data_IF_123777299182
#
_entry.id   IF_123777299182
#
_cell.length_a   1.000
_cell.length_b   1.000
_cell.length_c   1.000
_cell.angle_alpha   90.00
_cell.angle_beta   90.00
_cell.angle_gamma   90.00
#
_symmetry.space_group_name_H-M   'P 1'
#
loop_
_entity.id
_entity.type
_entity.pdbx_description
1 polymer ?
#
# COMPACT_ATOMS: atom_id res chain seq x y z
N UNK A 1 6.68 15.83 5.38
CA UNK A 1 5.95 14.77 4.53
C UNK A 1 7.00 14.15 3.36
N UNK A 2 8.25 15.01 3.37
CA UNK A 2 9.17 14.61 2.32
C UNK A 2 9.80 12.98 2.84
N UNK A 3 10.13 12.81 4.13
CA UNK A 3 10.33 11.70 4.44
C UNK A 3 9.52 10.41 4.34
N UNK A 4 7.93 11.10 4.52
CA UNK A 4 7.22 9.82 4.32
C UNK A 4 7.30 9.40 3.02
N UNK A 5 7.49 10.54 2.19
CA UNK A 5 7.40 10.03 0.65
C UNK A 5 8.79 9.27 0.58
N UNK A 6 9.95 9.47 0.89
CA UNK A 6 11.13 9.03 0.40
C UNK A 6 10.99 7.43 1.44
N UNK A 7 10.46 7.35 2.71
CA UNK A 7 9.62 6.13 2.98
C UNK A 7 9.04 4.84 2.08
N UNK A 8 7.81 6.20 1.73
CA UNK A 8 6.84 4.68 0.83
C UNK A 8 8.01 4.55 -0.58
N UNK A 9 8.51 5.47 -1.10
CA UNK A 9 9.20 5.26 -2.24
C UNK A 9 9.88 4.33 -2.38
N UNK A 10 11.18 3.96 -1.37
CA UNK A 10 11.64 2.82 -0.89
C UNK A 10 10.91 1.54 -0.88
N UNK A 11 9.99 1.52 -0.11
CA UNK A 11 9.23 0.29 -0.19
C UNK A 11 8.46 -0.24 -1.06
N UNK A 12 7.72 0.64 -1.92
CA UNK A 12 7.57 0.67 -3.72
C UNK A 12 8.44 -0.08 -4.45
N UNK A 13 9.87 0.71 -4.55
CA UNK A 13 11.36 0.02 -5.00
C UNK A 13 11.74 -1.11 -4.44
N UNK A 14 11.74 -1.42 -3.44
CA UNK A 14 12.11 -3.04 -2.78
C UNK A 14 10.58 -3.98 -3.55
N UNK A 15 9.75 -3.79 -3.56
CA UNK A 15 8.18 -4.56 -4.02
C UNK A 15 9.07 -4.82 -5.62
N UNK A 16 9.36 -3.79 -6.46
CA UNK A 16 10.09 -3.91 -7.72
C UNK A 16 10.65 -4.79 -7.98
N UNK A 17 11.70 -4.70 -7.16
CA UNK A 17 12.86 -5.77 -7.08
C UNK A 17 12.69 -6.66 -6.14
N UNK A 18 11.99 -7.25 -5.97
CA UNK A 18 11.63 -8.66 -5.07
C UNK A 18 11.40 -9.30 -6.45
N UNK A 19 11.76 -10.38 -6.24
CA UNK A 19 11.60 -12.00 -7.99
C UNK A 19 10.05 -12.17 -7.32
N UNK A 20 9.25 -11.64 -8.24
CA UNK A 20 7.87 -12.70 -8.85
C UNK A 20 7.02 -13.53 -7.76
N UNK A 21 8.28 -14.92 -8.07
CA UNK A 21 8.07 -16.16 -7.24
C UNK A 21 8.40 -16.37 -5.95
N UNK A 22 8.84 -15.54 -5.28
CA UNK A 22 8.72 -14.82 -3.89
C UNK A 22 7.67 -14.13 -3.42
N UNK A 23 6.95 -13.56 -4.34
CA UNK A 23 5.35 -13.01 -3.56
C UNK A 23 4.08 -13.76 -3.59
N UNK A 24 3.32 -13.31 -2.64
CA UNK A 24 1.60 -13.89 -3.64
C UNK A 24 1.09 -13.59 -4.87
N UNK A 25 0.15 -14.28 -5.36
CA UNK A 25 -0.86 -13.83 -6.60
C UNK A 25 -0.97 -12.64 -6.73
N UNK A 26 -1.43 -11.83 -5.92
CA UNK A 26 -2.26 -10.73 -5.47
C UNK A 26 -1.36 -9.32 -5.80
N UNK A 27 0.05 -9.75 -5.72
CA UNK A 27 1.28 -9.20 -5.76
C UNK A 27 2.53 -9.36 -7.11
N UNK A 28 2.47 -10.01 -7.74
CA UNK A 28 3.13 -10.52 -8.85
C UNK A 28 2.77 -9.59 -9.68
N UNK A 29 1.74 -8.89 -10.19
CA UNK A 29 1.69 -8.13 -11.15
C UNK A 29 1.23 -6.65 -10.86
N UNK A 30 1.97 -6.38 -9.57
CA UNK A 30 2.04 -4.98 -9.00
C UNK A 30 2.44 -4.32 -10.40
N UNK A 31 2.05 -2.64 -10.20
CA UNK A 31 0.89 -2.61 -8.73
C UNK A 31 -0.69 -2.82 -9.35
N UNK A 32 -0.74 -3.30 -10.29
CA UNK A 32 -2.24 -3.76 -10.94
C UNK A 32 -2.90 -5.09 -10.07
N UNK A 33 -3.95 -4.80 -9.49
CA UNK A 33 -4.47 -5.61 -8.76
C UNK A 33 -4.00 -5.69 -6.90
N UNK A 34 -3.50 -4.56 -6.54
CA UNK A 34 -2.54 -5.20 -5.32
C UNK A 34 -2.62 -4.06 -4.44
N UNK A 35 -3.69 -3.27 -4.76
CA UNK A 35 -3.73 -2.44 -3.73
C UNK A 35 -4.21 -2.61 -2.12
N UNK A 36 -4.68 -3.77 -1.92
CA UNK A 36 -5.24 -4.34 -1.11
C UNK A 36 -4.15 -4.51 -0.07
N UNK A 37 -3.37 -5.64 -0.70
CA UNK A 37 -2.35 -6.19 0.24
C UNK A 37 -1.08 -5.38 0.04
N UNK A 38 -0.88 -4.56 -0.67
CA UNK A 38 0.36 -3.51 -0.87
C UNK A 38 0.08 -2.46 0.44
N UNK A 39 -1.20 -2.30 0.06
CA UNK A 39 -2.03 -1.22 1.68
C UNK A 39 -1.13 -1.91 3.03
N UNK A 40 -1.52 -3.12 2.77
CA UNK A 40 -1.23 -3.67 4.30
C UNK A 40 0.34 -4.03 4.65
N UNK A 41 1.10 -3.94 3.49
CA UNK A 41 2.43 -4.29 3.83
C UNK A 41 3.04 -2.77 4.01
N UNK A 42 2.14 -2.18 3.27
CA UNK A 42 3.40 -0.51 3.72
C UNK A 42 2.86 -0.05 4.48
N UNK A 43 1.71 -0.35 5.39
CA UNK A 43 1.09 -0.22 6.63
C UNK A 43 1.88 -0.66 7.80
N UNK A 44 2.51 -1.46 7.68
CA UNK A 44 3.58 -2.50 8.84
C UNK A 44 4.73 -1.59 8.73
N UNK A 45 5.18 -1.81 7.21
CA UNK A 45 6.36 -0.73 7.07
C UNK A 45 6.51 0.17 7.64
N UNK A 46 5.73 0.89 7.65
CA UNK A 46 5.77 2.72 7.87
C UNK A 46 5.47 2.63 9.62
N UNK A 47 4.82 1.89 9.96
CA UNK A 47 4.59 1.51 11.39
C UNK A 47 6.02 1.13 11.97
N UNK A 48 6.73 0.49 11.86
CA UNK A 48 8.10 -0.35 11.62
C UNK A 48 9.40 0.67 11.52
N UNK A 49 9.39 1.88 10.76
CA UNK A 49 10.22 2.77 10.43
C UNK A 49 10.01 3.88 11.66
N UNK A 50 8.94 4.48 12.27
CA UNK A 50 8.38 5.53 13.12
C UNK A 50 7.85 5.87 12.71
N UNK A 51 6.70 5.87 11.87
CA UNK A 51 5.88 7.08 11.35
C UNK A 51 4.70 6.56 11.67
N UNK A 52 4.27 5.97 12.72
CA UNK A 52 2.89 5.64 13.48
C UNK A 52 2.30 4.78 12.54
N UNK A 53 0.91 4.63 13.16
CA UNK A 53 -0.63 3.71 12.63
C UNK A 53 -0.92 5.01 11.81
N UNK A 54 -1.36 3.57 10.77
CA UNK A 54 -2.35 3.97 9.14
C UNK A 54 -3.22 3.55 9.05
N UNK A 55 -4.57 3.67 8.87
CA UNK A 55 -5.50 3.07 8.52
C UNK A 55 -5.73 2.59 7.18
N UNK A 56 -6.31 1.54 7.23
CA UNK A 56 -7.02 0.88 5.50
C UNK A 56 -7.81 1.83 5.33
N UNK A 57 -7.90 2.59 3.75
CA UNK A 57 -8.76 2.91 3.34
C UNK A 57 -9.34 2.05 2.49
N UNK A 58 -10.76 2.20 2.04
CA UNK A 58 -10.91 1.30 1.12
C UNK A 58 -12.10 2.61 0.26
N UNK A 59 -12.73 2.46 -0.93
CA UNK A 59 -13.61 3.71 -1.26
C UNK A 59 -13.78 2.91 -2.96
N UNK A 60 -15.21 3.18 -3.31
CA UNK A 60 -15.61 3.23 -4.91
C UNK A 60 -15.54 4.30 -5.87
N UNK A 61 -15.07 3.77 -6.89
CA UNK A 61 -15.37 4.84 -7.87
C UNK A 61 -16.06 4.11 -9.30
N UNK A 62 -16.99 4.27 -9.86
CA UNK A 62 -18.26 3.77 -11.09
C UNK A 62 -17.50 2.00 -10.47
N UNK A 63 -17.55 1.78 -9.92
CA UNK A 63 -17.47 0.08 -9.69
C UNK A 63 -16.50 -0.37 -9.62
N UNK A 64 -15.47 0.30 -9.52
CA UNK A 64 -13.90 0.22 -8.99
C UNK A 64 -13.60 0.54 -7.87
N UNK A 65 -12.92 -0.84 -7.08
CA UNK A 65 -12.69 -0.16 -6.08
C UNK A 65 -10.80 0.09 -5.85
N UNK A 66 -10.88 0.84 -4.78
CA UNK A 66 -9.51 1.40 -4.65
C UNK A 66 -8.87 1.26 -3.28
N UNK A 67 -7.74 0.82 -2.51
CA UNK A 67 -7.50 1.00 -0.80
C UNK A 67 -6.27 1.80 -1.54
N UNK A 68 -6.02 2.36 -0.29
CA UNK A 68 -4.27 3.30 0.45
C UNK A 68 -4.69 3.44 1.74
N UNK A 69 -3.44 4.11 2.26
CA UNK A 69 -3.29 4.28 3.42
C UNK A 69 -3.88 5.49 4.30
N UNK A 70 -4.19 6.04 5.08
CA UNK A 70 -4.95 7.64 5.29
C UNK A 70 -4.50 7.42 6.73
N UNK A 71 -3.87 8.63 7.54
CA UNK A 71 -3.72 9.06 8.83
C UNK A 71 -4.22 10.70 8.50
N UNK A 72 -5.43 10.85 9.46
CA UNK A 72 -5.95 12.39 9.11
C UNK A 72 -6.47 12.62 7.68
N UNK A 73 -5.71 13.76 7.68
CA UNK A 73 -5.56 14.15 6.07
C UNK A 73 -4.73 13.59 5.17
N UNK A 74 -3.26 12.38 5.76
CA UNK A 74 -2.38 12.71 4.41
C UNK A 74 -2.99 11.20 4.49
N UNK A 75 -2.73 10.89 3.33
CA UNK A 75 -2.79 9.50 2.43
C UNK A 75 -1.52 9.47 1.80
N UNK A 76 -1.24 8.07 1.50
CA UNK A 76 -0.12 7.22 1.31
C UNK A 76 -0.37 6.15 0.81
N UNK A 77 -0.31 6.64 -0.86
CA UNK A 77 -0.54 5.29 -1.75
C UNK A 77 0.52 5.18 -3.23
N UNK A 78 1.17 3.62 -3.08
CA UNK A 78 1.45 3.59 -3.78
C UNK A 78 1.15 2.22 -5.17
N UNK A 79 -0.09 2.10 -5.23
CA UNK A 79 -0.61 1.31 -6.35
C UNK A 79 -1.72 2.49 -7.01
N UNK A 80 -1.86 3.69 -7.01
CA UNK A 80 -2.82 4.72 -7.59
C UNK A 80 -2.33 4.28 -9.23
N UNK A 81 -1.35 4.14 -9.63
CA UNK A 81 -1.02 4.18 -10.87
C UNK A 81 -1.45 3.02 -11.90
N UNK A 82 -1.89 2.07 -11.29
CA UNK A 82 -3.01 1.12 -11.64
C UNK A 82 -3.98 1.47 -12.77
N UNK A 83 -4.32 2.74 -12.58
CA UNK A 83 -5.33 3.10 -12.72
C UNK A 83 -4.94 3.77 -14.17
N UNK A 84 -5.80 4.59 -15.63
CA UNK A 84 -5.09 4.92 -16.39
C UNK A 84 -5.06 6.21 -16.38
N UNK A 85 -5.82 6.90 -15.61
CA UNK A 85 -5.96 8.20 -15.23
C UNK A 85 -5.40 8.42 -14.33
N UNK A 86 -4.35 7.84 -13.62
CA UNK A 86 -3.44 8.49 -12.64
C UNK A 86 -1.96 7.60 -13.14
N UNK A 87 -1.12 8.30 -13.17
CA UNK A 87 0.49 8.34 -13.43
C UNK A 87 1.24 8.27 -12.65
N UNK A 88 1.35 8.99 -11.08
CA UNK A 88 2.10 9.11 -9.86
C UNK A 88 2.47 7.56 -9.07
N UNK A 89 3.17 7.37 -9.13
CA UNK A 89 3.76 5.83 -8.50
C UNK A 89 3.55 6.15 -6.94
N UNK A 90 3.91 7.36 -6.26
CA UNK A 90 4.29 7.48 -5.02
C UNK A 90 3.19 8.55 -4.91
N UNK A 91 1.78 8.50 -4.00
CA UNK A 91 1.64 9.30 -3.88
C UNK A 91 1.26 9.53 -1.93
N UNK A 92 2.40 11.01 -1.40
CA UNK A 92 2.47 11.37 -0.43
C UNK A 92 1.49 12.64 0.25
N UNK A 93 0.09 12.77 0.54
CA UNK A 93 -0.05 14.30 0.09
C UNK A 93 -1.60 14.35 1.44
N UNK A 94 -1.67 15.55 1.42
CA UNK A 94 -2.62 15.61 2.37
C UNK A 94 -3.95 16.41 1.52
N UNK A 95 -4.30 16.41 0.20
CA UNK A 95 -5.04 16.91 -0.10
C UNK A 95 -5.12 16.39 -1.64
N UNK A 96 -5.47 15.12 -2.09
CA UNK A 96 -6.19 13.99 -3.47
C UNK A 96 -7.03 14.47 -3.82
N UNK A 97 -8.09 15.29 -4.43
CA UNK A 97 -8.95 15.23 -5.18
C UNK A 97 -9.06 14.14 -6.13
N UNK A 98 -8.13 13.11 -6.79
CA UNK A 98 -8.34 11.87 -7.42
C UNK A 98 -8.88 11.11 -6.42
N UNK A 99 -8.31 10.73 -4.48
CA UNK A 99 -8.66 10.22 -3.88
C UNK A 99 -9.98 9.94 -3.16
N UNK A 100 -10.52 11.42 -3.78
CA UNK A 100 -11.71 12.42 -3.20
C UNK A 100 -13.33 11.01 -3.67
N UNK A 101 -12.94 11.15 -5.50
CA UNK A 101 -13.62 10.84 -5.66
C UNK A 101 -14.16 9.09 -5.46
N UNK A 102 -13.19 8.47 -4.89
CA UNK A 102 -13.59 7.28 -4.28
C UNK A 102 -14.47 7.30 -3.27
N UNK A 103 -14.72 8.23 -2.66
CA UNK A 103 -15.44 8.15 -1.58
C UNK A 103 -15.24 7.03 -0.38
N UNK A 104 -13.74 7.26 -0.36
CA UNK A 104 -13.61 6.03 0.96
C UNK A 104 -13.49 6.26 2.01
N UNK A 105 -13.60 6.01 2.63
CA UNK A 105 -13.70 5.01 4.45
C UNK A 105 -12.51 4.16 5.17
N UNK A 106 -11.85 4.81 6.50
CA UNK A 106 -11.04 3.74 7.43
C UNK A 106 -12.20 2.76 7.30
N UNK A 107 -11.27 1.42 7.09
CA UNK A 107 -11.93 0.54 7.77
C UNK A 107 -11.18 0.02 8.89
N UNK A 108 -9.86 0.09 8.99
CA UNK A 108 -9.21 -0.41 10.17
C UNK A 108 -7.61 -0.33 9.95
N UNK A 109 -7.01 -0.38 11.46
CA UNK A 109 -5.46 -0.24 11.25
C UNK A 109 -4.59 -0.74 9.87
N UNK A 110 -4.11 -0.35 9.28
CA UNK A 110 -3.24 -1.29 8.09
C UNK A 110 -2.14 -1.96 8.78
N UNK A 111 -2.61 -2.81 9.02
CA UNK A 111 -1.15 -4.13 9.67
C UNK A 111 -1.16 -5.41 9.03
N UNK A 112 -0.02 -6.26 8.81
CA UNK A 112 -0.03 -7.26 8.15
C UNK A 112 -0.95 -8.80 8.30
N UNK A 113 -1.24 -8.38 10.48
CA UNK A 113 -1.87 -9.47 11.26
C UNK A 113 -3.90 -9.45 11.15
N UNK A 114 -4.00 -8.09 10.72
CA UNK A 114 -5.27 -8.34 10.71
C UNK A 114 -6.34 -9.10 10.00
N UNK A 115 -6.34 -9.92 9.37
CA UNK A 115 -7.11 -10.92 8.86
C UNK A 115 -7.26 -12.17 9.09
N UNK A 116 -6.25 -12.44 10.40
CA UNK A 116 -6.12 -13.66 10.85
C UNK A 116 -4.90 -14.27 10.59
N UNK A 117 -5.02 -15.34 11.33
CA UNK A 117 -3.30 -15.93 11.10
C UNK A 117 -2.67 -16.49 9.74
N UNK A 118 -3.81 -17.00 8.86
CA UNK A 118 -3.33 -17.46 7.40
C UNK A 118 -3.06 -16.05 6.69
N UNK A 119 -3.70 -15.17 6.61
CA UNK A 119 -3.10 -14.08 6.18
C UNK A 119 -2.26 -13.52 6.15
N UNK A 120 -1.73 -13.99 7.72
CA UNK A 120 -0.33 -13.24 8.52
C UNK A 120 0.44 -13.94 8.21
N UNK A 121 0.52 -15.19 7.59
CA UNK A 121 1.77 -15.86 7.26
C UNK A 121 2.17 -15.84 6.12
N UNK A 122 1.00 -15.70 4.89
CA UNK A 122 1.16 -15.31 3.51
C UNK A 122 1.92 -14.16 3.49
N UNK A 123 1.27 -12.88 4.15
CA UNK A 123 2.07 -11.01 3.88
C UNK A 123 2.69 -11.13 4.55
N UNK A 124 3.33 -11.81 5.55
CA UNK A 124 4.25 -12.01 7.03
C UNK A 124 5.54 -12.38 5.81
N UNK A 125 5.14 -13.63 4.90
CA UNK A 125 6.09 -14.30 4.35
C UNK A 125 6.87 -13.29 2.99
N UNK A 126 6.24 -12.61 2.25
CA UNK A 126 6.08 -12.02 1.43
C UNK A 126 6.72 -10.30 2.08
N UNK A 127 6.39 -9.96 3.03
CA UNK A 127 7.23 -8.91 3.66
C UNK A 127 8.83 -8.84 4.00
N UNK A 128 8.84 -10.29 4.44
CA UNK A 128 10.34 -11.06 4.57
C UNK A 128 11.20 -10.68 3.20
N UNK A 129 10.95 -11.55 2.16
CA UNK A 129 10.92 -11.34 0.55
C UNK A 129 11.19 -9.64 0.58
N UNK A 130 10.41 -9.01 1.00
CA UNK A 130 10.49 -7.48 0.07
C UNK A 130 11.45 -6.95 1.02
N UNK A 131 11.49 -6.60 2.22
CA UNK A 131 12.26 -6.12 2.93
C UNK A 131 14.19 -6.87 2.49
N UNK A 132 14.22 -8.20 2.27
CA UNK A 132 15.59 -8.62 1.42
C UNK A 132 15.75 -8.50 0.02
N UNK A 133 15.05 -7.37 -0.30
CA UNK A 133 15.14 -7.31 -2.05
C UNK A 133 16.52 -6.91 -1.91
N UNK A 134 17.03 -7.27 -3.86
CA UNK A 134 18.43 -6.24 -3.90
C UNK A 134 18.17 -5.26 -4.34
N UNK A 135 17.15 -4.47 -4.13
CA UNK A 135 16.78 -3.05 -4.52
C UNK A 135 16.88 -2.21 -2.91
#
# INVERSE_FOLDING_TARGET
MDELKKAASRFRELIVGTPKNSLPISLQDFPNGSCGDATLLLGQYLAEQGYGEFRYYLGWRGGKSHAWLQSGSVIVDITADQFEDFDDPVVVSDRSPWHDCFAGTGQHIARIDVFGEQAKAVLGSAYIAILNSPK
#
